data_IF_895025840122
#
_entry.id   IF_895025840122
#
_cell.length_a   1.000
_cell.length_b   1.000
_cell.length_c   1.000
_cell.angle_alpha   90.00
_cell.angle_beta   90.00
_cell.angle_gamma   90.00
#
_symmetry.space_group_name_H-M   'P 1'
#
loop_
_entity.id
_entity.type
_entity.pdbx_description
1 polymer ?
#
# COMPACT_ATOMS: atom_id res chain seq x y z
N UNK A 1 -2.82 16.62 7.29
CA UNK A 1 -4.91 16.21 7.75
C UNK A 1 -4.71 14.64 7.78
N UNK A 2 -5.99 14.45 8.36
CA UNK A 2 -6.15 12.63 8.05
C UNK A 2 -7.03 12.70 6.38
N UNK A 3 -5.90 11.51 5.89
CA UNK A 3 -6.43 10.46 4.77
C UNK A 3 -8.27 10.12 4.76
N UNK A 4 -8.57 9.43 5.54
CA UNK A 4 -9.93 8.64 6.26
C UNK A 4 -9.96 8.74 5.03
N UNK A 5 -9.52 7.21 4.44
CA UNK A 5 -10.24 6.76 2.64
C UNK A 5 -9.75 5.41 3.02
N UNK A 6 -10.60 5.17 1.99
CA UNK A 6 -10.66 3.94 0.69
C UNK A 6 -9.77 3.96 -0.24
N UNK A 7 -8.69 3.38 -0.24
CA UNK A 7 -7.46 3.41 -1.10
C UNK A 7 -7.73 1.75 -1.93
N UNK A 8 -7.50 2.41 -3.24
CA UNK A 8 -6.97 1.24 -4.25
C UNK A 8 -5.71 1.63 -4.81
N UNK A 9 -5.17 0.12 -5.11
CA UNK A 9 -4.14 0.13 -6.12
C UNK A 9 -3.89 0.17 -7.31
N UNK A 10 -3.06 1.10 -8.08
CA UNK A 10 -3.42 0.93 -9.27
C UNK A 10 -1.58 0.86 -9.73
N UNK A 11 -1.01 -0.46 -9.81
CA UNK A 11 0.68 -0.50 -10.77
C UNK A 11 0.57 0.52 -12.24
N UNK A 12 1.45 1.06 -12.34
CA UNK A 12 1.82 1.27 -13.65
C UNK A 12 2.00 0.38 -14.42
N UNK A 13 1.25 0.12 -15.60
CA UNK A 13 1.54 -0.74 -16.79
C UNK A 13 2.75 -1.05 -17.36
N UNK A 14 3.43 -1.46 -18.13
CA UNK A 14 4.86 -1.17 -18.82
C UNK A 14 4.83 -0.34 -19.87
N UNK A 15 6.08 0.13 -19.87
CA UNK A 15 5.81 1.58 -21.28
C UNK A 15 5.67 0.83 -22.25
N UNK A 16 5.76 -0.56 -22.65
CA UNK A 16 5.44 -1.05 -23.67
C UNK A 16 3.64 -1.00 -24.15
N UNK A 17 3.05 -1.27 -22.92
CA UNK A 17 1.46 -0.96 -23.16
C UNK A 17 0.60 0.33 -23.04
N UNK A 18 1.72 1.16 -22.56
CA UNK A 18 1.15 2.65 -22.49
C UNK A 18 -0.29 2.98 -21.77
N UNK A 19 -0.52 3.74 -22.41
CA UNK A 19 -1.64 4.67 -22.44
C UNK A 19 -2.83 3.68 -22.48
N UNK A 20 -3.12 2.73 -23.61
CA UNK A 20 -4.34 2.07 -23.57
C UNK A 20 -4.43 0.83 -22.77
N UNK A 21 -3.52 0.55 -22.06
CA UNK A 21 -3.50 -0.66 -21.34
C UNK A 21 -4.05 0.30 -19.77
N UNK A 22 -3.39 1.58 -19.17
CA UNK A 22 -3.89 2.79 -18.63
C UNK A 22 -5.31 3.09 -18.17
N UNK A 23 -6.09 3.22 -19.42
CA UNK A 23 -7.33 3.44 -19.51
C UNK A 23 -7.95 2.37 -19.40
N UNK A 24 -7.33 0.88 -19.57
CA UNK A 24 -8.45 -0.24 -19.96
C UNK A 24 -7.94 -0.47 -17.97
N UNK A 25 -7.27 -0.54 -17.84
CA UNK A 25 -6.90 -0.40 -16.18
C UNK A 25 -8.36 0.40 -15.19
N UNK A 26 -8.10 1.32 -15.75
CA UNK A 26 -9.23 2.59 -15.14
C UNK A 26 -10.70 2.11 -15.04
N UNK A 27 -11.11 1.67 -16.05
CA UNK A 27 -12.30 1.25 -16.83
C UNK A 27 -12.82 0.03 -16.14
N UNK A 28 -11.50 -0.79 -15.79
CA UNK A 28 -12.00 -2.32 -14.91
C UNK A 28 -11.99 -1.85 -13.68
N UNK A 29 -11.59 -0.55 -12.73
CA UNK A 29 -11.76 -0.38 -11.55
C UNK A 29 -13.57 -0.14 -11.36
N UNK A 30 -13.94 1.43 -12.17
CA UNK A 30 -14.55 1.95 -12.12
C UNK A 30 -16.10 0.76 -12.59
N UNK A 31 -15.92 -0.28 -13.65
CA UNK A 31 -16.96 -1.23 -13.96
C UNK A 31 -17.19 -2.35 -12.26
N UNK A 32 -15.71 -2.61 -11.76
CA UNK A 32 -15.69 -4.10 -11.05
C UNK A 32 -16.04 -3.01 -9.85
N UNK A 33 -16.41 -1.82 -9.42
CA UNK A 33 -16.55 -1.04 -8.08
C UNK A 33 -17.68 -0.88 -8.38
N UNK A 34 -18.55 -0.43 -9.36
CA UNK A 34 -20.12 -0.24 -9.88
C UNK A 34 -20.83 -1.95 -9.39
N UNK A 35 -19.99 -2.70 -9.81
CA UNK A 35 -20.76 -4.67 -9.74
C UNK A 35 -20.49 -5.02 -8.63
N UNK A 36 -19.46 -4.67 -7.71
CA UNK A 36 -19.62 -4.67 -6.51
C UNK A 36 -20.05 -3.93 -5.47
N UNK A 37 -21.02 -3.03 -6.10
CA UNK A 37 -21.54 -1.81 -5.27
C UNK A 37 -20.97 -1.08 -3.85
N UNK A 38 -19.53 -0.77 -4.94
CA UNK A 38 -18.44 0.18 -3.65
C UNK A 38 -18.28 1.26 -4.76
N UNK A 39 -18.76 1.21 -5.55
CA UNK A 39 -18.68 2.77 -6.81
C UNK A 39 -18.93 4.06 -6.13
N UNK A 40 -17.92 4.91 -6.07
CA UNK A 40 -17.68 6.33 -5.62
C UNK A 40 -17.13 6.32 -3.86
N UNK A 41 -17.20 5.09 -3.78
CA UNK A 41 -16.72 5.00 -2.29
C UNK A 41 -15.23 4.75 -2.01
N UNK A 42 -14.53 4.77 -3.06
CA UNK A 42 -12.90 4.83 -3.14
C UNK A 42 -12.36 6.03 -3.19
N UNK A 43 -11.76 6.87 -2.65
CA UNK A 43 -11.54 7.89 -2.41
C UNK A 43 -10.08 8.29 -2.62
N UNK A 44 -9.20 7.37 -3.02
CA UNK A 44 -7.71 7.42 -3.95
C UNK A 44 -7.31 6.42 -4.57
N UNK A 45 -6.66 6.62 -5.49
CA UNK A 45 -5.79 5.67 -5.98
C UNK A 45 -4.25 5.35 -5.39
N UNK A 46 -3.66 4.47 -4.95
CA UNK A 46 -1.88 4.34 -4.34
C UNK A 46 -1.48 3.88 -5.33
N UNK A 47 -0.54 4.69 -6.27
CA UNK A 47 0.26 4.00 -7.11
C UNK A 47 1.68 4.30 -6.88
N UNK A 48 1.99 2.59 -6.76
CA UNK A 48 3.67 2.42 -6.32
C UNK A 48 4.81 3.04 -7.05
N UNK A 49 5.81 3.81 -6.35
CA UNK A 49 7.17 4.66 -7.70
C UNK A 49 7.96 2.82 -7.67
N UNK A 50 7.60 2.13 -8.71
CA UNK A 50 8.40 1.12 -9.26
C UNK A 50 10.01 1.35 -9.76
N UNK A 51 10.54 0.38 -8.57
CA UNK A 51 11.84 0.41 -9.15
C UNK A 51 12.26 -1.02 -9.29
N UNK A 52 13.97 -1.13 -9.91
CA UNK A 52 14.08 -2.98 -10.12
C UNK A 52 14.25 -3.51 -8.80
N UNK A 53 14.05 -4.30 -8.66
CA UNK A 53 13.58 -5.62 -7.33
C UNK A 53 14.73 -6.98 -7.57
N UNK A 54 14.74 -7.96 -6.65
CA UNK A 54 15.56 -8.75 -6.80
C UNK A 54 15.82 -9.74 -8.32
N UNK A 55 17.02 -10.27 -8.57
CA UNK A 55 17.00 -11.29 -9.39
C UNK A 55 15.45 -12.84 -9.41
N UNK A 56 15.70 -12.85 -8.46
CA UNK A 56 14.59 -13.92 -8.05
C UNK A 56 12.84 -13.86 -8.26
N UNK A 57 12.51 -12.86 -8.21
CA UNK A 57 11.45 -11.95 -8.61
C UNK A 57 10.64 -12.90 -9.44
N UNK A 58 9.92 -13.83 -9.09
CA UNK A 58 8.85 -14.80 -10.27
C UNK A 58 8.49 -14.27 -11.30
N UNK A 59 8.24 -12.74 -11.76
CA UNK A 59 7.66 -11.88 -12.52
C UNK A 59 8.72 -10.86 -13.00
N UNK A 60 8.95 -11.03 -14.03
CA UNK A 60 9.75 -10.27 -14.70
C UNK A 60 9.52 -8.77 -14.46
N UNK A 61 10.30 -7.86 -14.07
CA UNK A 61 10.21 -6.45 -13.53
C UNK A 61 10.57 -5.55 -14.97
N UNK A 62 9.22 -5.49 -15.84
CA UNK A 62 9.82 -4.72 -17.33
C UNK A 62 9.63 -2.91 -16.91
N UNK A 63 10.72 -2.02 -17.67
CA UNK A 63 10.03 -0.60 -17.06
C UNK A 63 8.61 -0.23 -17.04
N UNK A 64 8.27 0.41 -16.25
CA UNK A 64 7.16 0.97 -15.92
C UNK A 64 6.60 2.42 -16.78
N UNK A 65 5.64 2.91 -16.77
CA UNK A 65 5.19 4.41 -16.91
C UNK A 65 5.95 5.25 -15.47
N UNK A 66 5.93 6.64 -15.35
CA UNK A 66 6.19 6.74 -14.43
C UNK A 66 4.90 7.47 -13.48
N UNK A 67 4.95 7.66 -12.56
CA UNK A 67 4.02 7.63 -11.80
C UNK A 67 2.99 9.29 -12.24
N UNK A 68 3.92 9.90 -12.38
CA UNK A 68 3.12 11.39 -13.15
C UNK A 68 2.42 10.84 -14.39
N UNK A 69 2.90 10.63 -15.09
CA UNK A 69 2.76 9.99 -16.45
C UNK A 69 1.09 9.28 -16.67
N UNK A 70 1.28 8.05 -16.23
CA UNK A 70 0.02 7.10 -15.32
C UNK A 70 -1.06 8.01 -15.28
N UNK A 71 -1.00 8.42 -14.04
CA UNK A 71 -2.07 9.27 -13.25
C UNK A 71 -2.86 10.47 -14.51
N UNK A 72 -1.55 11.09 -14.92
CA UNK A 72 -2.00 12.50 -16.08
C UNK A 72 -3.22 11.58 -17.01
N UNK A 73 -3.15 9.71 -17.41
CA UNK A 73 -3.70 9.11 -18.20
C UNK A 73 -5.16 8.77 -17.52
N UNK A 74 -5.25 8.45 -16.38
CA UNK A 74 -6.36 7.53 -15.35
C UNK A 74 -6.97 8.79 -14.65
N UNK A 75 -6.68 9.34 -14.44
CA UNK A 75 -7.13 10.93 -13.55
C UNK A 75 -8.78 11.48 -14.03
N UNK A 76 -8.63 11.86 -15.27
CA UNK A 76 -9.36 12.41 -16.52
C UNK A 76 -11.03 11.48 -16.29
N UNK A 77 -10.54 9.79 -15.89
CA UNK A 77 -11.67 8.77 -15.63
C UNK A 77 -11.93 8.81 -14.50
N UNK A 78 -11.64 9.72 -13.27
CA UNK A 78 -11.43 9.32 -11.84
C UNK A 78 -11.77 10.51 -11.23
N UNK A 79 -12.45 11.46 -11.31
CA UNK A 79 -12.55 12.85 -11.13
C UNK A 79 -12.60 13.16 -9.86
N UNK A 80 -13.02 12.85 -8.99
CA UNK A 80 -13.53 12.76 -7.67
C UNK A 80 -12.03 12.09 -6.80
N UNK A 81 -11.53 10.95 -7.59
CA UNK A 81 -10.36 10.32 -6.86
C UNK A 81 -8.82 11.00 -6.94
N UNK A 82 -8.36 10.94 -5.72
CA UNK A 82 -6.89 11.67 -5.47
C UNK A 82 -5.95 10.42 -5.44
N UNK A 83 -4.86 10.93 -5.43
CA UNK A 83 -3.41 10.67 -5.65
C UNK A 83 -2.68 9.83 -4.43
N UNK A 84 -2.63 8.99 -3.95
CA UNK A 84 -1.26 8.20 -3.34
C UNK A 84 -0.56 8.04 -3.63
N UNK A 85 1.00 8.21 -3.67
CA UNK A 85 2.25 7.21 -4.14
C UNK A 85 3.31 7.27 -3.08
N UNK A 86 3.97 5.93 -3.36
CA UNK A 86 5.11 5.23 -2.72
C UNK A 86 6.56 6.15 -3.57
N UNK A 87 6.92 7.11 -2.85
CA UNK A 87 8.27 7.73 -3.72
C UNK A 87 10.00 7.07 -2.99
N UNK A 88 10.39 6.39 -4.08
CA UNK A 88 11.79 6.38 -3.81
C UNK A 88 12.75 7.42 -3.76
N UNK A 89 13.66 7.79 -2.54
CA UNK A 89 14.27 8.91 -2.42
C UNK A 89 15.32 8.80 -2.52
N UNK A 90 16.16 7.73 -2.43
CA UNK A 90 17.25 7.48 -2.61
C UNK A 90 18.00 7.56 -3.33
N UNK A 91 17.34 7.96 -4.59
CA UNK A 91 18.27 7.86 -6.06
C UNK A 91 18.16 9.83 -6.57
N UNK A 92 17.05 10.27 -5.44
CA UNK A 92 17.12 12.10 -5.90
C UNK A 92 17.75 12.80 -5.06
N UNK A 93 18.49 13.75 -5.11
CA UNK A 93 19.35 15.14 -4.88
C UNK A 93 17.87 15.85 -4.22
N UNK A 94 17.96 16.54 -3.37
CA UNK A 94 17.28 17.61 -2.52
C UNK A 94 16.33 18.12 -3.79
N UNK A 95 16.95 19.35 -4.45
CA UNK A 95 16.16 19.74 -5.24
C UNK A 95 15.49 18.93 -6.27
N UNK A 96 15.95 17.87 -6.62
CA UNK A 96 14.86 17.19 -7.61
C UNK A 96 13.93 16.47 -7.02
N UNK A 97 14.36 15.86 -5.74
CA UNK A 97 12.87 15.79 -5.17
C UNK A 97 12.01 16.66 -4.66
N UNK A 98 12.40 17.33 -3.84
CA UNK A 98 11.61 19.22 -4.11
C UNK A 98 10.58 19.16 -5.05
N UNK A 99 11.06 19.29 -6.54
CA UNK A 99 10.48 19.92 -7.87
C UNK A 99 9.35 18.46 -8.19
N UNK A 100 9.71 17.23 -7.87
CA UNK A 100 9.17 16.04 -7.52
C UNK A 100 7.58 16.37 -6.83
N UNK A 101 8.22 16.63 -5.68
CA UNK A 101 7.31 16.02 -4.96
C UNK A 101 5.97 17.42 -4.79
N UNK A 102 6.47 18.67 -5.28
CA UNK A 102 5.47 19.96 -5.73
C UNK A 102 5.04 19.00 -6.87
N UNK A 103 5.60 19.11 -7.90
CA UNK A 103 4.72 18.00 -9.17
C UNK A 103 3.42 17.18 -8.55
N UNK A 104 3.71 16.52 -8.03
CA UNK A 104 2.82 15.03 -7.64
C UNK A 104 1.60 16.04 -6.62
N UNK A 105 2.03 17.01 -5.91
CA UNK A 105 0.99 17.79 -5.07
C UNK A 105 -0.13 18.25 -5.92
N UNK A 106 0.40 19.04 -7.04
CA UNK A 106 -0.15 20.11 -7.84
C UNK A 106 -1.35 19.05 -8.86
N UNK A 107 -0.53 17.93 -8.89
CA UNK A 107 -1.28 16.80 -10.11
C UNK A 107 -2.57 16.16 -8.99
N UNK A 108 -2.78 16.57 -7.36
CA UNK A 108 -3.48 16.43 -6.82
C UNK A 108 -3.70 14.94 -5.97
N UNK A 109 -2.29 15.10 -5.40
CA UNK A 109 -1.92 13.80 -4.77
C UNK A 109 -1.66 14.19 -3.34
N UNK A 110 -2.39 13.56 -2.12
CA UNK A 110 -2.39 13.85 -0.90
C UNK A 110 -1.85 13.48 -0.22
N UNK A 111 -1.02 12.61 -0.24
CA UNK A 111 0.05 11.65 0.57
C UNK A 111 0.58 10.97 -0.39
N UNK A 112 2.01 11.23 0.51
CA UNK A 112 3.59 10.11 -0.36
C UNK A 112 4.57 9.83 0.81
N UNK A 113 4.15 8.27 0.78
CA UNK A 113 4.72 7.54 1.19
C UNK A 113 6.37 7.30 1.01
N UNK A 114 7.01 8.04 1.78
CA UNK A 114 9.25 7.90 1.45
C UNK A 114 9.32 6.54 1.54
N UNK A 115 10.14 6.16 0.49
CA UNK A 115 10.62 4.63 0.47
C UNK A 115 12.06 4.67 0.29
N UNK A 116 12.78 3.62 0.83
CA UNK A 116 14.31 3.54 0.36
C UNK A 116 14.85 2.91 -0.12
N UNK A 117 15.88 2.62 -0.37
CA UNK A 117 16.61 1.43 -1.45
C UNK A 117 15.75 0.24 -1.39
N UNK A 118 15.84 -0.63 -2.84
CA UNK A 118 15.16 -2.02 -2.50
C UNK A 118 16.82 -2.96 -1.76
N UNK A 119 15.64 -4.25 -1.37
CA UNK A 119 16.79 -5.00 -0.90
C UNK A 119 17.94 -5.15 -0.60
N UNK A 120 18.47 -5.45 -2.35
CA UNK A 120 20.18 -5.43 -2.76
C UNK A 120 20.67 -4.38 -2.40
N UNK A 121 20.40 -3.29 -2.11
CA UNK A 121 21.35 -2.27 -1.19
C UNK A 121 21.18 -1.92 0.30
N UNK A 122 22.13 -1.66 0.58
CA UNK A 122 22.26 -0.92 2.26
C UNK A 122 21.51 -0.23 2.83
N UNK A 123 20.83 0.24 4.14
CA UNK A 123 20.11 1.80 4.25
C UNK A 123 21.19 2.41 4.08
N UNK A 124 20.99 3.67 3.11
CA UNK A 124 21.96 4.79 3.27
C UNK A 124 23.08 4.43 1.86
N UNK A 125 23.14 3.39 0.86
CA UNK A 125 23.74 3.46 0.01
C UNK A 125 22.88 4.15 -1.56
N UNK A 126 22.33 5.26 -1.56
CA UNK A 126 22.01 6.23 -2.47
C UNK A 126 22.53 7.57 -2.13
N UNK A 127 22.75 8.07 -3.33
CA UNK A 127 23.31 9.27 -3.39
C UNK A 127 22.25 10.78 -3.02
N UNK A 128 20.86 10.50 -2.85
CA UNK A 128 19.67 11.06 -2.76
C UNK A 128 19.24 11.42 -1.14
N UNK A 129 18.24 11.92 -1.10
CA UNK A 129 17.74 12.45 0.31
C UNK A 129 17.60 11.01 0.86
N UNK A 130 17.50 11.03 2.32
CA UNK A 130 17.20 9.21 3.02
C UNK A 130 16.06 9.89 3.46
N UNK A 131 14.89 8.34 3.31
CA UNK A 131 13.71 8.65 3.31
C UNK A 131 13.38 9.15 4.72
N UNK A 132 13.38 9.21 5.83
CA UNK A 132 13.55 9.74 7.60
C UNK A 132 14.24 11.14 7.17
N UNK A 133 14.89 11.44 6.26
CA UNK A 133 14.78 13.14 6.56
C UNK A 133 14.23 13.90 5.65
N UNK A 134 13.36 12.76 4.25
CA UNK A 134 12.73 13.48 3.49
C UNK A 134 11.52 14.01 4.29
N UNK A 135 10.86 13.56 5.50
CA UNK A 135 10.03 13.51 5.90
C UNK A 135 9.53 14.97 6.79
N UNK A 136 11.30 15.37 7.06
CA UNK A 136 11.55 16.50 7.81
C UNK A 136 11.33 17.72 7.08
N UNK A 137 12.49 17.41 5.67
CA UNK A 137 12.76 18.51 4.72
C UNK A 137 11.81 18.86 4.07
N UNK A 138 10.82 18.02 3.57
CA UNK A 138 9.65 18.42 2.96
C UNK A 138 8.46 18.59 3.61
N UNK A 139 8.27 19.04 4.38
CA UNK A 139 6.81 18.86 6.08
C UNK A 139 5.68 20.40 5.46
N UNK A 140 6.93 21.43 4.97
CA UNK A 140 5.88 22.61 3.68
C UNK A 140 5.86 22.19 2.06
N UNK A 141 5.73 20.87 1.77
CA UNK A 141 5.45 20.59 0.21
C UNK A 141 4.26 19.27 0.08
N UNK A 142 4.64 18.44 0.92
CA UNK A 142 3.64 17.36 1.20
C UNK A 142 3.20 17.38 2.49
N UNK A 143 1.51 17.69 2.65
CA UNK A 143 0.93 17.44 3.62
C UNK A 143 0.71 16.58 4.35
N UNK A 144 0.67 14.96 3.79
CA UNK A 144 0.97 13.99 4.72
C UNK A 144 2.15 12.82 3.77
N UNK A 145 2.90 12.65 5.11
CA UNK A 145 3.97 12.09 4.86
C UNK A 145 3.87 11.06 5.44
N UNK A 146 4.23 10.33 4.29
CA UNK A 146 3.86 8.37 4.98
C UNK A 146 5.13 8.04 4.93
N UNK A 147 5.10 6.71 5.91
CA UNK A 147 6.48 5.88 5.99
C UNK A 147 5.48 4.03 5.63
N UNK A 148 6.27 3.16 5.44
CA UNK A 148 6.04 1.58 5.34
C UNK A 148 6.20 0.93 6.48
N UNK A 149 5.27 0.56 7.04
CA UNK A 149 5.02 -0.19 8.54
C UNK A 149 4.93 -1.82 8.24
N UNK A 150 6.26 -2.17 9.01
CA UNK A 150 5.78 -4.03 8.53
C UNK A 150 6.05 -4.34 10.09
N UNK A 151 4.80 -5.42 10.36
CA UNK A 151 5.07 -5.57 11.91
C UNK A 151 5.41 -6.26 12.41
N UNK A 152 5.76 -7.85 11.11
CA UNK A 152 6.66 -8.78 11.44
C UNK A 152 7.78 -8.34 11.32
N UNK A 153 8.46 -7.40 10.77
CA UNK A 153 9.86 -6.86 10.67
C UNK A 153 10.53 -6.45 12.32
N UNK A 154 11.97 -7.70 12.32
CA UNK A 154 13.05 -7.60 13.52
C UNK A 154 12.75 -5.81 13.91
N UNK A 155 12.88 -5.61 14.97
CA UNK A 155 13.01 -4.01 15.46
C UNK A 155 12.03 -2.69 15.18
N UNK A 156 10.94 -3.56 14.31
CA UNK A 156 9.61 -2.30 14.10
C UNK A 156 9.40 -1.50 15.12
N UNK A 157 9.02 -1.74 16.16
CA UNK A 157 8.55 -0.79 16.78
C UNK A 157 9.44 0.76 16.83
N UNK A 158 10.98 0.26 17.27
CA UNK A 158 11.47 1.14 17.16
C UNK A 158 12.15 2.26 15.65
N UNK A 159 12.13 1.48 14.79
CA UNK A 159 11.74 2.19 13.37
C UNK A 159 10.82 2.64 13.11
N UNK A 160 9.47 2.53 13.55
CA UNK A 160 8.10 3.29 13.92
C UNK A 160 8.25 4.51 14.30
N UNK A 161 8.23 4.08 15.77
CA UNK A 161 8.91 5.32 16.56
C UNK A 161 9.64 6.83 15.95
N UNK A 162 10.74 6.12 15.24
CA UNK A 162 11.91 6.75 15.20
C UNK A 162 11.55 7.90 13.82
N UNK A 163 10.66 7.17 13.02
CA UNK A 163 9.81 8.02 11.63
C UNK A 163 8.89 8.57 12.20
N UNK A 164 8.13 8.52 13.18
CA UNK A 164 6.93 9.39 13.73
C UNK A 164 8.06 10.62 14.53
N UNK A 165 8.85 10.43 15.27
CA UNK A 165 9.65 11.53 15.65
C UNK A 165 10.23 12.15 14.63
N UNK A 166 10.33 11.84 13.40
CA UNK A 166 10.69 12.45 12.40
C UNK A 166 9.78 13.42 11.19
N UNK A 167 8.35 13.12 11.73
CA UNK A 167 7.31 13.63 11.32
C UNK A 167 6.84 12.98 10.31
N UNK A 168 6.21 11.60 10.37
CA UNK A 168 5.55 10.67 9.58
C UNK A 168 4.10 11.07 9.84
N UNK A 169 2.87 11.20 9.54
CA UNK A 169 1.46 11.12 9.70
C UNK A 169 1.02 10.24 9.04
N UNK A 170 1.03 9.73 8.68
CA UNK A 170 0.54 7.92 8.33
C UNK A 170 2.03 6.81 8.30
N UNK A 171 1.34 5.64 8.69
CA UNK A 171 2.23 4.02 8.63
C UNK A 171 1.38 3.70 7.26
N UNK A 172 1.84 3.19 6.28
CA UNK A 172 0.98 2.36 5.11
C UNK A 172 1.56 1.09 5.69
N UNK A 173 0.42 0.18 6.07
CA UNK A 173 1.46 -1.58 6.60
C UNK A 173 1.89 -2.00 5.26
N UNK A 174 2.56 -2.71 4.82
CA UNK A 174 2.51 -4.00 3.62
C UNK A 174 1.82 -4.64 3.95
N UNK A 175 1.34 -5.37 2.33
CA UNK A 175 0.20 -6.72 2.53
C UNK A 175 -0.12 -7.38 4.09
N UNK A 176 -1.31 -7.03 4.65
CA UNK A 176 -1.90 -8.17 6.03
C UNK A 176 -2.01 -9.15 5.27
N UNK A 177 -1.34 -10.46 5.83
CA UNK A 177 -1.95 -11.93 5.92
C UNK A 177 -1.72 -12.68 7.30
N UNK A 178 -1.73 -11.48 8.09
CA UNK A 178 -1.57 -11.63 9.56
C UNK A 178 -2.40 -10.83 10.49
N UNK A 179 -2.70 -10.84 11.89
CA UNK A 179 -3.26 -10.12 12.95
C UNK A 179 -1.87 -9.33 13.47
N UNK A 180 -0.67 -9.62 12.92
CA UNK A 180 0.49 -9.29 14.01
C UNK A 180 0.40 -7.49 14.02
N UNK A 181 0.05 -7.02 13.49
CA UNK A 181 -0.59 -5.45 13.11
C UNK A 181 -1.08 -5.05 14.78
N UNK A 182 -2.02 -5.40 15.36
CA UNK A 182 -2.69 -5.75 16.61
C UNK A 182 -1.90 -5.93 17.77
N UNK A 183 -0.97 -6.83 17.49
CA UNK A 183 -0.49 -6.75 18.73
C UNK A 183 1.11 -5.46 18.67
N UNK A 184 1.57 -5.47 17.40
CA UNK A 184 2.48 -3.92 17.15
C UNK A 184 1.90 -2.68 17.76
N UNK A 185 0.36 -3.06 17.35
CA UNK A 185 -0.30 -1.34 17.82
C UNK A 185 -0.37 -0.98 18.68
N UNK A 186 -0.55 -2.05 19.50
CA UNK A 186 -1.40 -2.10 20.68
C UNK A 186 -0.36 -2.08 22.05
N UNK A 187 1.30 -2.36 21.25
CA UNK A 187 2.33 -2.25 22.20
C UNK A 187 2.80 -0.91 21.77
N UNK A 188 2.83 -0.42 20.96
CA UNK A 188 3.41 1.27 20.49
C UNK A 188 2.19 1.90 20.96
N UNK A 189 1.19 1.99 21.10
CA UNK A 189 0.02 2.48 21.90
C UNK A 189 0.71 2.62 23.46
N UNK A 190 0.52 1.63 23.72
CA UNK A 190 1.44 1.75 25.10
C UNK A 190 2.73 2.51 25.86
N UNK A 191 3.36 2.47 24.66
CA UNK A 191 4.85 2.76 24.81
C UNK A 191 5.37 4.19 24.14
N UNK A 192 3.86 4.42 22.89
CA UNK A 192 4.18 5.93 22.41
C UNK A 192 3.19 6.84 22.51
N UNK A 193 3.19 7.72 22.71
CA UNK A 193 2.09 8.83 22.33
C UNK A 193 1.81 9.18 20.84
N UNK A 194 2.81 8.94 19.99
CA UNK A 194 2.25 9.13 18.86
C UNK A 194 1.31 8.49 18.38
N UNK A 195 -0.01 8.89 17.60
CA UNK A 195 -1.06 8.65 16.67
C UNK A 195 -1.14 8.87 15.60
N UNK A 196 -0.34 8.25 14.49
CA UNK A 196 -0.18 8.48 13.05
C UNK A 196 -1.15 7.70 12.61
N UNK A 197 -1.90 8.25 11.46
CA UNK A 197 -2.85 7.69 10.54
C UNK A 197 -2.21 6.14 9.95
N UNK A 198 -3.08 4.93 10.33
CA UNK A 198 -2.92 3.99 9.70
C UNK A 198 -3.34 2.83 8.51
N UNK A 199 -2.75 3.15 7.42
CA UNK A 199 -3.31 3.16 6.16
C UNK A 199 -2.98 1.00 5.82
N UNK A 200 -3.82 0.61 6.44
CA UNK A 200 -3.94 -1.06 6.50
C UNK A 200 -4.24 -1.89 4.97
N UNK A 201 -3.63 -2.24 4.62
CA UNK A 201 -2.83 -3.01 3.16
C UNK A 201 -3.42 -4.23 3.22
N UNK A 202 -4.33 -4.53 2.55
CA UNK A 202 -5.19 -5.84 2.37
C UNK A 202 -4.94 -6.59 0.73
N UNK A 203 -4.27 -7.45 0.43
CA UNK A 203 -4.62 -7.49 -1.07
C UNK A 203 -4.65 -9.24 -1.28
N UNK A 204 -5.58 -9.16 -2.00
CA UNK A 204 -6.85 -10.25 -2.96
C UNK A 204 -5.99 -11.49 -3.34
N UNK A 205 -5.79 -12.42 -2.83
CA UNK A 205 -5.09 -13.70 -3.32
C UNK A 205 -5.55 -14.65 -4.01
N UNK A 206 -5.72 -14.45 -5.40
CA UNK A 206 -6.14 -15.36 -6.21
C UNK A 206 -5.47 -16.73 -6.67
N UNK A 207 -6.14 -17.92 -6.86
CA UNK A 207 -5.61 -19.47 -7.18
C UNK A 207 -4.67 -19.36 -8.22
N UNK A 208 -3.89 -18.57 -8.65
CA UNK A 208 -3.08 -18.14 -9.76
C UNK A 208 -1.56 -18.34 -9.28
N UNK A 209 -1.76 -17.54 -7.56
CA UNK A 209 -0.64 -17.13 -6.53
C UNK A 209 -0.04 -18.76 -6.41
N UNK A 210 -0.86 -19.99 -6.21
CA UNK A 210 -0.02 -21.10 -6.12
C UNK A 210 0.72 -21.47 -7.03
N UNK A 211 0.85 -20.87 -8.55
CA UNK A 211 1.56 -20.93 -9.54
C UNK A 211 2.70 -20.30 -9.59
N UNK A 212 2.50 -19.08 -9.27
CA UNK A 212 3.70 -17.76 -9.82
C UNK A 212 4.02 -17.38 -7.97
N UNK A 213 3.37 -17.56 -7.35
CA UNK A 213 4.21 -17.39 -6.01
C UNK A 213 4.74 -15.63 -5.64
N UNK A 214 4.23 -14.64 -6.61
CA UNK A 214 4.50 -13.18 -6.46
C UNK A 214 4.12 -12.67 -5.00
N UNK A 215 2.70 -13.15 -4.52
CA UNK A 215 2.83 -12.16 -2.91
C UNK A 215 3.30 -12.91 -2.33
N UNK A 216 3.60 -14.25 -2.07
CA UNK A 216 4.58 -15.26 -1.08
C UNK A 216 5.81 -14.30 -0.99
N UNK A 217 6.68 -14.15 -2.61
CA UNK A 217 8.02 -13.33 -2.84
C UNK A 217 7.66 -12.03 -2.43
N UNK A 218 6.82 -11.06 -2.01
CA UNK A 218 6.51 -9.96 -1.74
C UNK A 218 7.43 -9.88 0.01
N UNK A 219 6.19 -10.69 0.43
CA UNK A 219 6.03 -10.75 1.73
C UNK A 219 7.46 -11.46 2.64
N UNK A 220 8.49 -11.91 1.78
CA UNK A 220 9.38 -13.03 2.34
C UNK A 220 10.34 -12.23 3.00
N UNK A 221 10.43 -13.06 3.81
CA UNK A 221 11.73 -12.55 5.46
C UNK A 221 11.84 -13.91 5.57
N UNK A 222 13.51 -14.34 5.25
CA UNK A 222 13.69 -15.93 5.37
C UNK A 222 14.25 -15.88 7.09
N UNK A 223 13.85 -16.89 7.68
CA UNK A 223 13.68 -17.11 9.04
C UNK A 223 12.54 -16.53 10.06
N UNK A 224 12.13 -15.44 9.95
CA UNK A 224 11.25 -14.67 10.32
C UNK A 224 9.72 -15.73 10.86
N UNK A 225 9.37 -15.76 11.56
CA UNK A 225 8.08 -17.61 11.50
C UNK A 225 7.24 -16.93 11.79
N UNK A 226 7.12 -15.12 12.18
CA UNK A 226 5.62 -14.54 11.33
C UNK A 226 5.35 -14.41 10.75
N UNK A 227 6.44 -13.84 9.40
CA UNK A 227 6.22 -13.87 8.09
C UNK A 227 6.35 -15.22 7.47
N UNK A 228 6.22 -16.36 7.79
CA UNK A 228 6.48 -17.92 7.40
C UNK A 228 4.87 -18.55 7.79
N UNK A 229 4.29 -17.73 8.81
CA UNK A 229 2.71 -17.86 8.90
C UNK A 229 2.00 -17.24 7.63
N UNK A 230 2.50 -16.08 7.63
CA UNK A 230 1.59 -15.43 6.75
C UNK A 230 1.35 -15.83 5.46
N UNK A 231 2.94 -16.44 5.03
CA UNK A 231 3.24 -17.18 3.64
C UNK A 231 2.37 -18.66 3.40
N UNK A 232 2.74 -19.17 4.86
CA UNK A 232 1.42 -20.13 4.50
C UNK A 232 0.05 -20.02 4.34
N UNK A 233 -0.61 -18.89 5.33
CA UNK A 233 -1.50 -18.38 5.30
C UNK A 233 -2.54 -18.04 3.80
N UNK A 234 -1.15 -17.39 2.70
CA UNK A 234 -1.35 -17.24 1.64
C UNK A 234 -1.44 -17.98 0.78
N UNK A 235 -0.54 -19.54 1.14
CA UNK A 235 -0.91 -21.01 0.26
C UNK A 235 -2.18 -21.40 0.68
N UNK A 236 -2.71 -21.65 1.61
CA UNK A 236 -4.22 -21.63 1.90
C UNK A 236 -4.87 -20.46 1.36
N UNK A 237 -5.00 -19.67 1.32
CA UNK A 237 -6.04 -18.61 0.60
C UNK A 237 -5.62 -19.05 -1.12
N UNK A 238 -5.01 -19.44 -1.19
CA UNK A 238 -4.51 -19.52 -3.10
C UNK A 238 -5.45 -20.83 -3.22
N UNK A 239 -5.67 -22.10 -2.42
CA UNK A 239 -5.48 -23.48 -2.45
C UNK A 239 -6.74 -23.72 -1.94
N UNK A 240 -7.77 -21.88 -1.76
CA UNK A 240 -9.21 -22.74 -1.26
C UNK A 240 -10.25 -22.36 -2.66
N UNK A 241 -11.38 -22.85 -2.32
CA UNK A 241 -12.14 -22.56 -3.28
C UNK A 241 -12.94 -20.99 -2.83
N UNK A 242 -13.39 -20.50 -4.31
CA UNK A 242 -13.78 -19.15 -3.82
C UNK A 242 -14.30 -18.35 -2.78
N UNK A 243 -15.67 -18.99 -2.55
CA UNK A 243 -16.06 -18.74 -1.27
C UNK A 243 -15.43 -18.98 0.08
N UNK A 244 -14.76 -19.94 0.40
CA UNK A 244 -14.12 -20.11 1.53
C UNK A 244 -13.10 -19.00 1.47
N UNK A 245 -11.93 -18.71 0.79
CA UNK A 245 -11.11 -18.19 -0.38
C UNK A 245 -11.39 -16.25 0.51
N UNK A 246 -12.80 -15.94 0.11
CA UNK A 246 -13.08 -15.00 -0.01
C UNK A 246 -13.40 -14.63 2.12
N UNK A 247 -14.05 -15.63 2.62
CA UNK A 247 -14.44 -16.04 3.62
C UNK A 247 -13.42 -15.89 4.56
N UNK A 248 -11.99 -16.39 4.33
CA UNK A 248 -10.60 -16.04 5.15
C UNK A 248 -10.27 -15.16 5.22
N UNK A 249 -10.19 -14.46 4.09
CA UNK A 249 -9.70 -12.54 3.95
C UNK A 249 -10.54 -11.76 4.52
N UNK A 250 -11.71 -12.22 4.48
CA UNK A 250 -13.11 -11.29 5.67
C UNK A 250 -12.75 -11.62 6.89
N UNK A 251 -12.60 -12.84 7.26
CA UNK A 251 -12.46 -13.11 8.95
C UNK A 251 -11.00 -12.12 9.26
N UNK A 252 -9.50 -12.36 8.63
CA UNK A 252 -8.71 -11.80 8.34
C UNK A 252 -8.64 -10.30 8.83
N UNK A 253 -9.75 -9.66 7.93
CA UNK A 253 -9.90 -8.23 8.02
C UNK A 253 -10.58 -8.03 9.23
N UNK A 254 -11.84 -8.63 9.55
CA UNK A 254 -11.85 -8.29 10.82
C UNK A 254 -11.33 -8.06 11.83
N UNK A 255 -10.34 -9.30 12.09
CA UNK A 255 -9.73 -9.37 13.55
C UNK A 255 -8.68 -8.08 13.42
N UNK A 256 -7.90 -7.60 12.70
CA UNK A 256 -7.33 -6.75 12.40
C UNK A 256 -8.24 -5.36 12.40
N UNK A 257 -9.40 -5.00 11.95
CA UNK A 257 -9.79 -3.82 12.35
C UNK A 257 -10.38 -3.93 13.71
N UNK A 258 -11.07 -4.89 14.56
CA UNK A 258 -11.59 -4.66 15.86
C UNK A 258 -10.79 -4.93 16.48
N UNK A 259 -9.24 -5.65 16.71
CA UNK A 259 -8.31 -5.36 17.26
C UNK A 259 -7.24 -3.94 16.92
N UNK A 260 -7.60 -2.80 15.81
CA UNK A 260 -6.66 -1.92 16.21
C UNK A 260 -7.90 -0.92 16.59
N UNK A 261 -8.99 -0.88 16.24
CA UNK A 261 -10.04 0.17 16.29
C UNK A 261 -10.28 1.08 17.46
N UNK A 262 -9.97 0.30 18.64
CA UNK A 262 -9.73 0.37 19.80
C UNK A 262 -8.48 1.83 20.62
N UNK A 263 -7.63 1.72 19.77
CA UNK A 263 -6.18 1.86 19.99
C UNK A 263 -5.68 3.49 20.23
N UNK A 264 -6.79 4.68 19.36
CA UNK A 264 -7.38 5.99 19.08
C UNK A 264 -6.45 6.41 17.68
N UNK A 265 -5.64 5.45 16.94
CA UNK A 265 -5.43 5.56 15.61
C UNK A 265 -6.18 5.94 14.38
N UNK A 266 -6.26 7.01 13.66
CA UNK A 266 -7.30 7.20 12.57
C UNK A 266 -6.81 6.11 11.76
N UNK A 267 -7.76 5.56 10.75
CA UNK A 267 -7.39 4.13 10.26
C UNK A 267 -8.16 4.46 9.22
N UNK A 268 -7.52 3.58 7.52
CA UNK A 268 -7.95 4.02 6.38
C UNK A 268 -7.74 2.69 6.13
N UNK A 269 -7.94 2.09 4.80
CA UNK A 269 -7.65 0.81 4.14
C UNK A 269 -7.16 0.91 2.70
N UNK A 270 -6.23 0.26 2.58
CA UNK A 270 -5.36 -0.06 1.03
C UNK A 270 -6.32 -1.58 0.65
N UNK A 271 -6.57 -1.50 -0.92
CA UNK A 271 -6.64 -2.73 -1.21
C UNK A 271 -5.97 -2.89 -2.88
N UNK A 272 -5.61 -4.20 -2.49
CA UNK A 272 -4.89 -4.51 -3.88
C UNK A 272 -5.06 -6.01 -4.37
N UNK A 273 -5.23 -5.90 -6.06
CA UNK A 273 -5.01 -6.68 -6.60
C UNK A 273 -4.17 -7.09 -7.08
N UNK A 274 -2.97 -7.65 -6.38
CA UNK A 274 -1.83 -7.75 -6.76
C UNK A 274 -1.90 -8.38 -8.63
N UNK A 275 -2.58 -9.47 -9.06
CA UNK A 275 -2.47 -9.84 -9.96
C UNK A 275 -3.55 -9.42 -11.28
N UNK A 276 -3.75 -8.05 -10.76
CA UNK A 276 -5.07 -7.20 -12.01
C UNK A 276 -6.32 -7.38 -11.28
N UNK A 277 -6.87 -6.05 -11.90
CA UNK A 277 -8.39 -5.63 -11.59
C UNK A 277 -8.82 -6.60 -12.10
N UNK A 278 -9.60 -7.42 -10.94
CA UNK A 278 -11.08 -8.57 -11.54
C UNK A 278 -12.17 -8.47 -10.21
N UNK A 279 -13.12 -9.06 -10.99
CA UNK A 279 -14.96 -8.63 -10.03
C UNK A 279 -14.44 -9.47 -8.88
N UNK A 280 -13.93 -10.64 -8.42
CA UNK A 280 -13.61 -11.63 -6.98
C UNK A 280 -12.93 -10.92 -6.13
N UNK A 281 -11.92 -10.11 -6.71
CA UNK A 281 -11.22 -9.14 -5.57
C UNK A 281 -12.37 -8.18 -4.96
N UNK A 282 -13.03 -7.08 -6.21
CA UNK A 282 -14.15 -6.37 -5.42
C UNK A 282 -15.45 -6.64 -4.90
N UNK A 283 -15.46 -7.75 -5.22
CA UNK A 283 -16.60 -8.78 -4.26
C UNK A 283 -15.67 -9.00 -3.16
N UNK A 284 -15.02 -9.23 -2.27
CA UNK A 284 -13.98 -9.24 -1.48
C UNK A 284 -13.86 -8.01 -0.82
N UNK A 285 -13.54 -6.80 -1.43
CA UNK A 285 -13.13 -5.86 -1.11
C UNK A 285 -14.86 -5.10 -0.46
N UNK A 286 -15.36 -5.21 -1.10
CA UNK A 286 -16.82 -4.98 -0.50
C UNK A 286 -17.69 -5.48 0.35
N UNK A 287 -17.32 -7.07 0.70
CA UNK A 287 -17.68 -7.77 1.65
C UNK A 287 -17.12 -7.39 3.18
N UNK A 288 -15.35 -6.99 3.31
CA UNK A 288 -14.75 -6.03 3.94
C UNK A 288 -15.13 -4.88 4.35
N UNK A 289 -15.37 -4.06 3.63
CA UNK A 289 -16.21 -2.44 3.72
C UNK A 289 -17.49 -2.91 4.33
N UNK A 290 -18.03 -3.78 4.14
CA UNK A 290 -18.95 -4.02 4.69
C UNK A 290 -19.60 -4.14 6.42
N UNK A 291 -18.14 -4.67 6.78
CA UNK A 291 -17.77 -4.92 8.00
C UNK A 291 -17.46 -3.59 8.55
N UNK A 292 -16.60 -2.88 8.25
CA UNK A 292 -16.26 -1.45 8.86
C UNK A 292 -15.81 -0.65 7.22
N UNK A 293 -15.73 0.76 7.72
CA UNK A 293 -15.61 1.30 6.18
C UNK A 293 -14.72 2.65 6.78
N UNK A 294 -13.61 3.67 6.75
CA UNK A 294 -13.54 4.74 7.14
C UNK A 294 -14.24 6.03 6.87
N UNK A 295 -15.24 5.51 5.78
CA UNK A 295 -16.15 6.53 5.10
C UNK A 295 -17.30 6.54 5.96
N UNK A 296 -17.37 5.51 6.83
CA UNK A 296 -18.57 5.24 7.64
C UNK A 296 -18.52 5.07 8.90
N UNK A 297 -17.20 5.40 9.69
CA UNK A 297 -16.75 5.54 10.57
C UNK A 297 -16.71 7.05 11.83
#
# INVERSE_FOLDING_TARGET
MSLNTIALELVPPNVDRGREQALSDAEKVLRCSAEAGIGGRVRHVMIPGMIEEDDDRPLEMKPKLDVLEFWSMIKPELPDVRGLCTQVTAFMDEPTLRGRLAELSDSGFDGIAFVGVPRTLSDGEGSGVAPTDALTIFDEVVDNRGVILIPTREGEQGRFTFKCDRGATYGMTQLLYSDTIVDFLTEFAKTNEHRPEILLSFGFVPAVESKVGLINWLIQDPGNAAVAAEQEFVKQLAGSEPVQRRKLMVDLYKRVIDGVGELGFPLSVHFEATYGINTPAFETFAEMLAHWAPDTA
#
